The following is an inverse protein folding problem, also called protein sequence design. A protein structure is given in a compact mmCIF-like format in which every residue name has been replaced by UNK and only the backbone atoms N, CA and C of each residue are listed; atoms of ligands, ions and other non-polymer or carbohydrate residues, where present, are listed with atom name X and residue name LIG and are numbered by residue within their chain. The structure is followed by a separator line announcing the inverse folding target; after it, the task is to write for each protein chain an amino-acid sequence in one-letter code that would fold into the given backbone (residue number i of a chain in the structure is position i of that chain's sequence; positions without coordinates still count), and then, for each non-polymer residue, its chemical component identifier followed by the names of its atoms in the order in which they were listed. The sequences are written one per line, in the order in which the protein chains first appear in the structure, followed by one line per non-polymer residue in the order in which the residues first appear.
data_IF_064735540915
#
_entry.id   IF_064735540915
#
_cell.length_a   1.000
_cell.length_b   1.000
_cell.length_c   1.000
_cell.angle_alpha   90.00
_cell.angle_beta   90.00
_cell.angle_gamma   90.00
#
_symmetry.space_group_name_H-M   'P 1'
#
loop_
_entity.id
_entity.type
_entity.pdbx_description
1 polymer ?
#
# COMPACT_ATOMS: atom_id res chain seq x y z
N UNK A 1 5.76 22.66 8.29
CA UNK A 1 6.65 21.26 8.16
C UNK A 1 7.60 21.78 6.97
N UNK A 2 7.29 22.66 6.21
CA UNK A 2 7.98 23.36 5.14
C UNK A 2 9.56 23.42 5.36
N UNK A 3 10.19 23.99 6.60
CA UNK A 3 11.61 24.09 7.30
C UNK A 3 11.99 22.17 7.26
N UNK A 4 11.38 21.55 7.53
CA UNK A 4 11.94 19.73 7.75
C UNK A 4 12.06 19.29 6.30
N UNK A 5 10.91 19.27 5.28
CA UNK A 5 11.47 19.23 3.81
C UNK A 5 12.48 19.66 3.49
N UNK A 6 12.71 21.27 3.94
CA UNK A 6 13.71 21.68 2.70
C UNK A 6 15.38 21.38 3.22
N UNK A 7 15.24 20.83 5.03
CA UNK A 7 16.52 20.37 5.47
C UNK A 7 17.02 19.50 4.55
N UNK A 8 16.04 18.46 4.45
CA UNK A 8 16.03 17.00 3.70
C UNK A 8 16.09 17.02 2.65
N UNK A 9 16.38 18.33 1.87
CA UNK A 9 16.50 18.28 0.15
C UNK A 9 17.72 18.02 0.12
N UNK A 10 18.16 17.53 -1.74
CA UNK A 10 19.04 16.70 -2.12
C UNK A 10 20.00 18.24 -2.59
N UNK A 11 20.41 19.24 -1.04
CA UNK A 11 21.38 20.29 -2.04
C UNK A 11 22.40 20.36 -1.69
N UNK A 12 23.51 20.46 -2.28
CA UNK A 12 24.60 20.33 -1.79
C UNK A 12 24.91 20.94 -0.37
N UNK A 13 24.67 21.95 -0.02
CA UNK A 13 24.67 22.99 1.43
C UNK A 13 23.64 21.74 2.88
N UNK A 14 22.83 20.88 2.60
CA UNK A 14 22.51 20.11 3.40
C UNK A 14 23.31 18.56 3.06
N UNK A 15 24.31 18.36 2.38
CA UNK A 15 25.07 17.18 2.33
C UNK A 15 25.63 16.77 3.48
N UNK A 16 26.69 17.80 3.89
CA UNK A 16 27.60 17.44 4.85
C UNK A 16 26.44 17.53 6.53
N UNK A 17 25.60 18.25 6.65
CA UNK A 17 24.25 18.16 7.98
C UNK A 17 23.87 16.73 7.89
N UNK A 18 23.34 16.26 5.99
CA UNK A 18 22.73 14.58 6.60
C UNK A 18 23.57 13.88 7.03
N UNK A 19 24.40 13.81 6.20
CA UNK A 19 26.36 12.97 6.54
C UNK A 19 26.55 12.86 7.74
N UNK A 20 26.53 14.03 8.49
CA UNK A 20 27.58 14.31 9.99
C UNK A 20 26.63 14.27 11.17
N UNK A 21 24.89 14.61 10.81
CA UNK A 21 24.28 14.50 11.77
C UNK A 21 22.15 14.27 11.40
N UNK A 22 22.26 14.13 10.81
CA UNK A 22 20.78 14.22 10.70
C UNK A 22 20.14 12.53 10.25
N UNK A 23 21.46 11.74 9.62
CA UNK A 23 21.15 10.39 9.55
C UNK A 23 20.97 9.54 10.61
N UNK A 24 21.57 9.82 11.63
CA UNK A 24 22.08 9.70 13.09
C UNK A 24 20.30 9.36 13.74
N UNK A 25 19.23 10.71 13.64
CA UNK A 25 18.16 10.82 14.10
C UNK A 25 17.34 9.74 13.05
N UNK A 26 17.59 9.51 12.51
CA UNK A 26 16.76 8.08 11.55
C UNK A 26 17.26 6.76 11.71
N UNK A 27 17.31 6.27 12.66
CA UNK A 27 18.44 4.90 13.07
C UNK A 27 17.42 4.01 12.42
N UNK A 28 16.15 4.12 12.49
CA UNK A 28 15.57 2.92 12.22
C UNK A 28 15.21 3.17 10.21
N UNK A 29 15.48 4.03 9.52
CA UNK A 29 15.01 4.13 8.21
C UNK A 29 16.27 3.15 7.37
N UNK A 30 15.83 3.62 5.82
CA UNK A 30 16.28 2.39 4.95
C UNK A 30 17.70 3.35 5.21
N UNK A 31 18.22 4.14 6.02
CA UNK A 31 19.44 4.86 5.34
C UNK A 31 20.15 5.98 4.68
N UNK A 32 18.77 6.03 3.51
CA UNK A 32 19.17 7.19 2.52
C UNK A 32 18.23 8.53 3.18
N UNK A 33 18.84 9.72 2.58
CA UNK A 33 18.54 10.42 2.37
C UNK A 33 17.37 10.75 1.87
N UNK A 34 17.06 10.38 0.60
CA UNK A 34 15.84 10.58 -0.31
C UNK A 34 15.13 9.70 -0.05
N UNK A 35 14.64 8.49 0.98
CA UNK A 35 13.66 7.88 1.76
C UNK A 35 13.32 8.66 2.75
N UNK A 36 13.95 9.16 3.71
CA UNK A 36 13.33 10.21 4.36
C UNK A 36 12.75 11.50 4.19
N UNK A 37 13.25 12.08 3.25
CA UNK A 37 12.81 13.01 2.46
C UNK A 37 11.61 13.02 1.87
N UNK A 38 11.39 11.54 1.09
CA UNK A 38 10.20 11.35 0.60
C UNK A 38 9.11 10.97 1.44
N UNK A 39 9.30 10.31 2.75
CA UNK A 39 8.29 10.43 3.96
C UNK A 39 7.89 11.66 4.62
N UNK A 40 8.72 12.53 4.96
CA UNK A 40 8.19 13.57 5.51
C UNK A 40 7.21 14.41 4.48
N UNK A 41 8.03 14.57 3.46
CA UNK A 41 6.65 15.14 2.15
C UNK A 41 5.48 14.39 2.02
N UNK A 42 5.24 13.48 1.96
CA UNK A 42 4.00 12.61 1.97
C UNK A 42 3.23 13.36 3.42
N UNK A 43 3.74 12.94 4.21
CA UNK A 43 3.30 13.37 5.49
C UNK A 43 3.08 14.75 5.43
N UNK A 44 3.84 15.97 5.32
CA UNK A 44 3.54 17.34 4.40
C UNK A 44 2.10 17.64 3.92
N UNK A 45 2.29 16.89 2.18
CA UNK A 45 0.78 17.05 1.76
C UNK A 45 -0.06 16.59 2.51
N UNK A 46 0.14 15.53 2.40
CA UNK A 46 -1.75 14.83 3.76
C UNK A 46 -2.11 16.17 4.60
N UNK A 47 -0.68 16.53 5.51
CA UNK A 47 -1.07 18.05 6.56
C UNK A 47 -2.00 19.00 5.64
N UNK A 48 -1.24 19.65 4.68
CA UNK A 48 -1.68 20.59 3.77
C UNK A 48 -3.37 20.26 3.01
N UNK A 49 -3.11 19.56 3.00
CA UNK A 49 -4.76 19.09 2.65
C UNK A 49 -5.76 19.26 3.22
N UNK A 50 -5.55 17.93 4.36
CA UNK A 50 -6.37 18.45 5.81
C UNK A 50 -6.59 20.33 5.85
N UNK A 51 -5.23 20.76 6.13
CA UNK A 51 -5.34 22.53 6.41
C UNK A 51 -6.37 23.46 5.34
N UNK A 52 -6.30 22.63 4.01
CA UNK A 52 -6.91 23.64 3.00
C UNK A 52 -8.06 22.67 2.68
N UNK A 53 -8.85 21.49 3.59
CA UNK A 53 -9.81 21.21 3.10
C UNK A 53 -10.27 20.43 2.04
N UNK A 54 -9.07 20.19 1.63
CA UNK A 54 -9.13 19.36 0.49
C UNK A 54 -9.64 18.21 0.51
N UNK A 55 -10.56 17.12 -0.22
CA UNK A 55 -11.50 16.22 -0.58
C UNK A 55 -10.42 14.94 -0.51
N UNK A 56 -10.71 14.14 0.75
CA UNK A 56 -9.59 12.81 1.09
C UNK A 56 -10.38 11.68 0.76
N UNK A 57 -10.88 11.34 -0.10
CA UNK A 57 -11.88 10.44 -0.94
C UNK A 57 -11.47 9.10 -1.32
N UNK A 58 -10.11 9.74 -2.05
CA UNK A 58 -9.13 9.07 -2.93
C UNK A 58 -8.65 7.92 -2.04
N UNK A 59 -8.44 8.52 -0.61
CA UNK A 59 -7.18 8.19 0.37
C UNK A 59 -7.82 6.90 1.92
N UNK A 60 -6.92 6.20 1.96
CA UNK A 60 -6.88 5.29 3.22
C UNK A 60 -6.68 5.71 4.08
N UNK A 61 -7.35 6.28 5.49
CA UNK A 61 -6.78 6.90 6.50
C UNK A 61 -6.07 5.95 7.68
N UNK A 62 -6.69 4.81 6.95
CA UNK A 62 -5.37 4.02 7.89
C UNK A 62 -4.38 3.56 7.44
N UNK A 63 -4.12 3.52 6.37
CA UNK A 63 -2.75 3.66 5.00
C UNK A 63 -2.01 4.81 5.66
N UNK A 64 -2.23 6.05 5.25
CA UNK A 64 -2.36 7.14 5.64
C UNK A 64 -1.46 7.32 7.04
N UNK A 65 -2.18 7.12 8.91
CA UNK A 65 -1.80 7.01 9.95
C UNK A 65 -0.42 5.97 9.36
N UNK A 66 -0.61 4.58 9.23
CA UNK A 66 0.26 3.82 8.81
C UNK A 66 1.85 4.23 8.20
N UNK A 67 1.80 4.93 7.50
CA UNK A 67 2.50 5.86 7.31
C UNK A 67 3.78 6.69 7.71
N UNK A 68 3.00 7.28 8.74
CA UNK A 68 3.03 8.48 9.69
C UNK A 68 4.30 7.48 10.53
N UNK A 69 3.26 6.51 11.19
CA UNK A 69 3.15 5.44 12.26
C UNK A 69 4.97 5.04 12.02
N UNK A 70 5.06 4.79 10.75
CA UNK A 70 6.47 3.99 9.93
C UNK A 70 7.40 5.23 9.93
N UNK A 71 6.99 6.35 9.87
CA UNK A 71 8.04 7.44 9.70
C UNK A 71 8.53 7.80 11.15
N UNK A 72 7.71 7.79 12.59
CA UNK A 72 8.25 7.80 13.91
C UNK A 72 8.70 6.35 14.02
N UNK A 73 8.48 5.31 13.67
CA UNK A 73 9.92 4.43 14.16
C UNK A 73 10.55 4.22 13.42
N UNK A 74 11.31 5.06 12.64
CA UNK A 74 12.46 5.46 12.04
C UNK A 74 13.01 6.07 12.90
N UNK A 75 12.92 6.70 14.14
CA UNK A 75 13.00 7.93 14.94
C UNK A 75 12.98 7.56 16.14
N UNK A 76 12.13 6.95 16.68
CA UNK A 76 12.24 5.93 17.94
C UNK A 76 10.81 5.41 18.17
N UNK A 77 10.71 3.76 18.29
CA UNK A 77 9.58 2.25 18.60
C UNK A 77 9.01 2.94 19.42
N UNK A 78 9.83 3.36 20.37
CA UNK A 78 8.76 3.74 21.74
C UNK A 78 7.79 5.02 21.15
N UNK A 79 8.04 6.31 20.59
CA UNK A 79 7.48 7.18 20.31
C UNK A 79 6.37 6.40 19.14
N UNK A 80 6.64 5.42 18.10
CA UNK A 80 5.47 4.78 17.57
C UNK A 80 4.96 3.95 18.31
N UNK A 81 4.92 3.40 19.88
CA UNK A 81 3.83 2.78 20.23
C UNK A 81 2.91 3.45 21.42
N UNK A 82 3.71 4.82 21.67
CA UNK A 82 3.15 5.96 22.10
C UNK A 82 1.69 6.58 21.73
N UNK A 83 2.15 6.85 19.99
CA UNK A 83 1.25 7.70 19.51
C UNK A 83 0.42 6.35 18.44
N UNK A 84 0.40 5.53 18.63
CA UNK A 84 -0.48 4.23 18.47
C UNK A 84 -1.39 4.20 19.69
N UNK A 85 -1.08 4.30 20.62
CA UNK A 85 -1.65 4.48 21.69
C UNK A 85 -2.94 5.46 22.16
N UNK A 86 -2.66 6.69 21.50
CA UNK A 86 -3.51 7.87 21.48
C UNK A 86 -4.13 8.67 19.86
N UNK A 87 -3.56 7.81 19.16
CA UNK A 87 -4.57 8.17 17.86
C UNK A 87 -5.96 7.85 17.65
N UNK A 88 -6.41 8.94 16.92
CA UNK A 88 -8.30 8.72 17.24
C UNK A 88 -8.55 8.06 15.36
N UNK A 89 -7.66 8.21 14.60
CA UNK A 89 -7.64 7.93 13.10
C UNK A 89 -8.53 6.76 13.03
N UNK A 90 -8.28 6.02 13.84
CA UNK A 90 -8.28 4.16 13.39
C UNK A 90 -9.88 4.26 13.68
N UNK A 91 -10.51 4.64 15.13
CA UNK A 91 -11.56 5.08 16.15
C UNK A 91 -12.61 5.87 14.99
N UNK A 92 -12.29 6.97 14.42
CA UNK A 92 -13.03 7.67 13.73
C UNK A 92 -13.45 7.62 12.42
N UNK A 93 -12.41 6.36 11.88
CA UNK A 93 -12.32 5.87 10.30
C UNK A 93 -13.11 4.43 10.57
N UNK A 94 -13.94 3.61 11.88
CA UNK A 94 -14.20 3.01 12.09
C UNK A 94 -15.94 3.00 12.13
N UNK A 95 -16.18 4.15 12.63
CA UNK A 95 -17.54 4.88 12.62
C UNK A 95 -17.83 5.24 11.27
N UNK A 96 -17.63 5.03 10.10
CA UNK A 96 -18.04 5.80 9.32
C UNK A 96 -19.02 5.17 9.15
N UNK A 97 -21.02 6.04 8.73
CA UNK A 97 -21.68 5.26 8.66
C UNK A 97 -22.32 4.96 7.55
N UNK A 98 -21.53 5.14 6.74
CA UNK A 98 -21.59 4.44 5.13
C UNK A 98 -20.67 3.36 4.36
N UNK A 99 -20.99 2.56 4.12
CA UNK A 99 -19.58 1.49 3.20
C UNK A 99 -19.52 2.20 2.16
N UNK A 100 -17.99 1.84 1.67
CA UNK A 100 -17.74 2.36 0.52
C UNK A 100 -18.62 1.62 -1.22
N UNK A 101 -19.60 2.31 -1.87
CA UNK A 101 -20.19 2.44 -2.69
C UNK A 101 -19.44 1.36 -3.86
N UNK A 102 -17.87 1.37 -4.09
CA UNK A 102 -16.93 1.05 -4.62
C UNK A 102 -16.17 0.68 -3.62
N UNK A 103 -16.31 -0.85 -3.22
CA UNK A 103 -15.71 -1.96 -2.38
C UNK A 103 -14.57 -3.02 -2.76
N UNK A 104 -14.54 -2.79 -4.49
CA UNK A 104 -13.30 -3.16 -5.27
C UNK A 104 -12.58 -2.62 -5.83
N UNK A 105 -11.09 -2.61 -5.60
CA UNK A 105 -9.76 -1.92 -6.33
C UNK A 105 -9.48 -3.00 -7.85
N UNK A 106 -9.97 -2.82 -8.71
CA UNK A 106 -9.30 -3.29 -9.79
C UNK A 106 -7.54 -2.76 -10.37
N UNK A 107 -7.09 -3.07 -10.09
CA UNK A 107 -5.33 -3.11 -10.60
C UNK A 107 -4.73 -3.61 -11.78
N UNK A 108 -3.68 -3.21 -12.49
CA UNK A 108 -3.06 -3.53 -13.65
C UNK A 108 -2.19 -4.44 -13.26
N UNK A 109 -2.17 -5.69 -13.47
CA UNK A 109 -0.79 -6.54 -12.96
C UNK A 109 -0.50 -6.79 -14.23
N UNK A 110 -0.29 -5.69 -15.34
CA UNK A 110 0.02 -5.68 -16.69
C UNK A 110 1.88 -5.40 -16.75
N UNK A 111 1.78 -4.22 -15.50
CA UNK A 111 3.32 -3.87 -15.86
C UNK A 111 3.81 -4.75 -14.96
N UNK A 112 3.42 -5.34 -14.11
CA UNK A 112 4.53 -6.65 -13.62
C UNK A 112 4.16 -8.10 -13.37
N UNK A 113 4.60 -8.85 -14.12
CA UNK A 113 4.79 -9.85 -14.01
C UNK A 113 4.19 -11.13 -12.57
N UNK A 114 5.16 -9.99 -11.87
CA UNK A 114 4.77 -9.99 -10.23
C UNK A 114 3.64 -9.93 -9.43
N UNK A 115 2.94 -9.11 -10.14
CA UNK A 115 1.66 -8.48 -8.92
C UNK A 115 1.05 -9.64 -8.63
N UNK A 116 0.63 -10.55 -9.68
CA UNK A 116 -0.21 -11.82 -9.79
C UNK A 116 0.01 -13.04 -9.34
N UNK A 117 1.62 -12.88 -9.36
CA UNK A 117 2.57 -14.32 -9.12
C UNK A 117 3.00 -14.02 -7.50
N UNK A 118 2.87 -12.66 -6.83
CA UNK A 118 2.83 -12.51 -5.12
C UNK A 118 1.49 -12.87 -4.47
N UNK A 119 0.19 -12.64 -5.09
CA UNK A 119 -1.12 -12.91 -5.07
C UNK A 119 -0.96 -14.65 -5.12
N UNK A 120 -0.36 -15.02 -5.92
CA UNK A 120 -0.89 -16.49 -6.33
C UNK A 120 0.26 -17.38 -5.26
N UNK A 121 1.60 -16.74 -4.65
CA UNK A 121 2.33 -17.29 -4.17
C UNK A 121 1.97 -16.93 -2.71
N UNK A 122 2.06 -15.65 -2.05
CA UNK A 122 2.06 -15.02 -1.00
C UNK A 122 0.49 -14.51 -0.33
N UNK A 123 -0.18 -14.55 -1.15
CA UNK A 123 -1.44 -14.33 -1.07
C UNK A 123 -1.66 -12.71 -0.38
N UNK A 124 -0.83 -11.58 -1.24
CA UNK A 124 -0.65 -10.61 -0.89
C UNK A 124 -0.76 -9.43 -2.34
N UNK A 125 -0.78 -8.52 -1.57
CA UNK A 125 -0.55 -7.16 -3.00
C UNK A 125 0.36 -6.23 -2.11
N UNK A 126 1.52 -6.49 -2.99
CA UNK A 126 2.18 -5.17 -2.65
C UNK A 126 2.43 -3.55 -3.61
N UNK A 127 2.74 -2.59 -3.12
CA UNK A 127 2.73 -1.40 -3.98
C UNK A 127 3.55 -0.43 -3.34
N UNK A 128 4.06 0.91 -4.41
CA UNK A 128 4.66 1.44 -3.47
C UNK A 128 3.51 2.93 -2.83
N UNK A 129 4.08 3.19 -1.86
CA UNK A 129 3.82 4.27 -0.75
C UNK A 129 3.42 5.71 -1.66
N UNK A 130 3.84 5.89 -2.70
CA UNK A 130 3.18 6.85 -3.20
C UNK A 130 1.63 6.40 -4.38
N UNK A 131 1.54 5.08 -4.54
CA UNK A 131 0.26 4.95 -5.00
C UNK A 131 -1.04 4.84 -4.03
N UNK A 132 -1.90 6.10 -4.06
CA UNK A 132 -3.08 6.34 -3.33
C UNK A 132 -3.91 4.86 -3.83
N UNK A 133 -4.31 4.31 -3.05
CA UNK A 133 -5.78 3.29 -3.11
C UNK A 133 -6.92 4.03 -1.85
N UNK A 134 -7.71 4.10 -2.19
CA UNK A 134 -9.05 4.23 -1.49
C UNK A 134 -9.32 3.20 -0.59
N UNK A 135 -10.13 3.92 0.29
CA UNK A 135 -10.78 2.38 0.96
C UNK A 135 -11.80 1.50 0.58
N UNK A 136 -11.28 0.18 0.27
CA UNK A 136 -12.00 -0.76 -0.34
C UNK A 136 -11.77 -2.09 0.76
N UNK A 137 -12.40 -3.22 0.40
CA UNK A 137 -12.47 -4.23 1.04
C UNK A 137 -11.88 -5.71 0.34
N UNK A 138 -12.12 -5.39 -1.15
CA UNK A 138 -11.45 -6.37 -1.78
C UNK A 138 -10.14 -5.85 -3.28
N UNK A 139 -9.77 -6.31 -3.48
CA UNK A 139 -8.69 -6.33 -4.55
C UNK A 139 -8.98 -7.32 -6.33
N UNK A 140 -9.05 -6.61 -7.43
CA UNK A 140 -9.18 -7.33 -8.34
C UNK A 140 -7.93 -7.12 -9.44
N UNK A 141 -7.93 -8.17 -10.23
CA UNK A 141 -6.52 -7.92 -10.67
C UNK A 141 -6.93 -8.16 -12.18
N UNK A 142 -6.17 -7.27 -13.34
CA UNK A 142 -6.61 -6.73 -14.81
C UNK A 142 -5.24 -7.14 -15.04
N UNK A 143 -5.12 -8.37 -16.07
CA UNK A 143 -4.14 -9.17 -16.89
C UNK A 143 -4.23 -9.70 -17.88
N UNK A 144 -3.69 -9.65 -19.03
CA UNK A 144 -4.10 -10.19 -20.22
C UNK A 144 -5.22 -10.19 -20.89
N UNK A 145 -5.63 -8.46 -20.92
CA UNK A 145 -6.99 -8.11 -21.64
C UNK A 145 -7.92 -8.65 -20.96
N UNK A 146 -8.10 -9.01 -19.32
CA UNK A 146 -9.43 -9.72 -18.53
C UNK A 146 -9.02 -9.15 -17.01
N UNK A 147 -9.86 -8.52 -16.15
CA UNK A 147 -10.00 -9.06 -14.79
C UNK A 147 -9.98 -10.67 -14.28
N UNK A 148 -9.49 -10.91 -13.85
CA UNK A 148 -9.08 -12.27 -13.25
C UNK A 148 -10.84 -12.70 -12.34
N UNK A 149 -10.79 -13.91 -12.39
CA UNK A 149 -12.20 -14.02 -12.17
C UNK A 149 -12.48 -14.62 -10.08
N UNK A 150 -11.71 -13.87 -9.36
CA UNK A 150 -11.25 -14.00 -8.23
C UNK A 150 -11.01 -12.44 -7.35
N UNK A 151 -11.72 -12.41 -6.03
CA UNK A 151 -11.83 -11.04 -5.92
C UNK A 151 -11.23 -11.46 -3.94
N UNK A 152 -9.92 -11.48 -3.88
CA UNK A 152 -9.87 -11.76 -2.63
C UNK A 152 -10.01 -10.75 -1.38
N UNK A 153 -10.44 -10.39 -0.18
CA UNK A 153 -10.47 -9.39 0.73
C UNK A 153 -9.01 -9.59 1.01
N UNK A 154 -9.14 -8.09 1.61
CA UNK A 154 -7.93 -7.74 2.41
C UNK A 154 -8.43 -7.68 4.08
N UNK A 155 -7.30 -9.01 4.16
CA UNK A 155 -7.88 -8.87 5.68
C UNK A 155 -6.62 -7.96 6.25
N UNK A 156 -6.01 -7.56 5.65
CA UNK A 156 -4.79 -6.42 6.64
C UNK A 156 -4.28 -5.54 5.89
N UNK A 157 -3.87 -4.35 6.26
CA UNK A 157 -3.37 -3.24 5.90
C UNK A 157 -1.88 -2.93 6.10
N UNK A 158 -1.00 -3.11 5.75
CA UNK A 158 0.32 -2.96 6.32
C UNK A 158 1.36 -1.87 5.88
N UNK A 159 1.81 -1.16 6.46
CA UNK A 159 3.07 -0.01 5.63
C UNK A 159 4.23 -0.16 6.97
N UNK A 160 5.18 -1.50 6.27
CA UNK A 160 6.04 -1.76 7.35
C UNK A 160 6.92 -0.41 6.88
N UNK A 161 8.17 -0.48 8.79
CA UNK A 161 8.65 0.64 8.72
C UNK A 161 9.74 0.42 7.76
N UNK A 162 10.05 -1.14 7.80
CA UNK A 162 11.85 -1.61 6.94
C UNK A 162 11.39 -2.81 6.11
N UNK A 163 11.93 -2.70 4.92
CA UNK A 163 11.63 -3.36 3.54
C UNK A 163 13.45 -3.85 3.40
N UNK A 164 13.63 -5.30 3.82
CA UNK A 164 15.01 -5.22 4.50
C UNK A 164 14.93 -6.73 4.29
N UNK A 165 16.08 -7.44 4.51
CA UNK A 165 16.33 -9.46 5.27
C UNK A 165 16.64 -9.30 6.37
N UNK A 166 16.82 -8.33 7.16
CA UNK A 166 16.75 -8.42 8.62
C UNK A 166 15.58 -8.03 9.18
N UNK A 167 14.86 -7.73 8.69
CA UNK A 167 13.35 -7.40 9.24
C UNK A 167 12.52 -8.61 8.87
N UNK A 168 12.86 -8.88 7.47
CA UNK A 168 12.03 -10.63 7.27
C UNK A 168 12.38 -11.69 8.59
N UNK A 169 13.73 -11.67 9.01
CA UNK A 169 14.19 -12.49 10.03
C UNK A 169 13.51 -11.92 11.70
N UNK A 170 13.57 -10.60 11.87
CA UNK A 170 12.58 -10.18 13.07
C UNK A 170 11.70 -11.08 12.81
N UNK A 171 10.71 -10.39 11.69
CA UNK A 171 9.43 -10.93 11.58
C UNK A 171 9.17 -12.23 11.44
N UNK A 172 9.50 -13.20 11.43
CA UNK A 172 9.84 -14.69 10.88
C UNK A 172 9.66 -14.64 12.73
N UNK A 173 10.37 -14.78 13.08
CA UNK A 173 10.28 -14.70 15.07
C UNK A 173 9.52 -14.52 15.80
N UNK A 174 8.17 -13.42 14.81
CA UNK A 174 7.02 -12.67 15.93
C UNK A 174 6.15 -13.79 16.38
N UNK A 175 5.61 -13.57 17.59
CA UNK A 175 4.23 -14.58 17.44
C UNK A 175 3.22 -14.16 16.84
N UNK A 176 2.91 -13.05 16.77
CA UNK A 176 1.67 -12.40 16.04
C UNK A 176 2.25 -12.94 14.71
N UNK A 177 0.66 -13.86 14.24
CA UNK A 177 0.38 -14.66 12.83
C UNK A 177 0.32 -13.13 11.74
N UNK A 178 0.10 -12.45 11.45
CA UNK A 178 -0.03 -10.80 10.91
C UNK A 178 1.41 -10.81 10.35
N UNK A 179 2.63 -10.80 11.52
CA UNK A 179 3.94 -10.55 11.28
C UNK A 179 4.81 -11.88 10.38
N UNK A 180 4.45 -12.82 10.74
CA UNK A 180 5.09 -14.12 10.44
C UNK A 180 4.24 -14.29 8.57
N UNK A 181 3.28 -13.98 8.49
CA UNK A 181 2.64 -13.32 6.90
C UNK A 181 3.47 -12.64 5.97
N UNK A 182 3.36 -11.05 6.57
CA UNK A 182 3.81 -10.11 6.29
C UNK A 182 5.96 -10.53 6.03
N UNK A 183 6.48 -11.38 7.04
CA UNK A 183 7.78 -11.65 6.67
C UNK A 183 7.43 -12.68 5.08
N UNK A 184 7.14 -13.58 5.13
CA UNK A 184 6.99 -14.24 3.65
C UNK A 184 6.92 -13.74 2.60
N UNK A 185 5.82 -12.85 2.84
CA UNK A 185 5.43 -11.46 1.86
C UNK A 185 6.67 -10.75 1.21
N UNK A 186 7.24 -10.11 2.32
CA UNK A 186 8.67 -9.73 2.54
C UNK A 186 9.62 -10.38 1.59
N UNK A 187 9.86 -11.62 2.46
CA UNK A 187 10.86 -12.49 1.88
C UNK A 187 10.81 -13.19 -0.02
N UNK A 188 9.53 -13.01 -0.32
CA UNK A 188 9.05 -13.47 -1.40
C UNK A 188 9.82 -11.82 -2.26
N UNK A 189 8.93 -10.64 -1.95
CA UNK A 189 9.29 -9.34 -2.53
C UNK A 189 10.70 -8.83 -2.62
N UNK A 190 11.28 -9.18 -1.78
CA UNK A 190 12.58 -8.88 -2.13
C UNK A 190 13.73 -10.12 -2.98
N UNK A 191 13.00 -11.14 -3.13
CA UNK A 191 13.70 -11.92 -4.38
C UNK A 191 13.09 -12.07 -5.53
N UNK A 192 12.30 -11.26 -5.83
CA UNK A 192 11.43 -11.01 -6.58
C UNK A 192 11.16 -9.30 -6.96
N UNK A 193 12.48 -8.64 -7.02
CA UNK A 193 12.81 -7.11 -7.71
C UNK A 193 12.05 -6.22 -7.05
N UNK A 194 11.36 -6.21 -5.63
CA UNK A 194 11.24 -5.12 -4.51
C UNK A 194 12.38 -5.02 -4.00
N UNK A 195 12.97 -3.84 -3.74
CA UNK A 195 14.67 -3.53 -3.56
C UNK A 195 14.55 -3.43 -2.23
N UNK A 196 15.67 -3.57 -1.83
CA UNK A 196 15.96 -3.61 -0.19
C UNK A 196 15.71 -1.99 -0.10
N UNK A 197 15.30 -1.20 1.73
CA UNK A 197 14.71 -0.11 1.71
C UNK A 197 13.53 0.66 1.11
N UNK A 198 13.07 -0.30 0.08
CA UNK A 198 12.21 0.04 -0.73
C UNK A 198 11.03 0.62 0.56
N UNK A 199 10.19 1.94 -0.28
CA UNK A 199 8.88 2.08 0.76
C UNK A 199 7.81 1.93 0.02
N UNK A 200 7.02 1.07 0.59
CA UNK A 200 6.08 0.00 0.26
C UNK A 200 4.67 -0.20 1.20
N UNK A 201 3.68 -0.39 0.78
CA UNK A 201 2.70 -0.60 1.44
C UNK A 201 2.02 -2.05 1.10
N UNK A 202 1.54 -3.15 2.18
CA UNK A 202 1.25 -4.10 1.88
C UNK A 202 -0.12 -4.68 2.70
N UNK A 203 -0.94 -5.33 1.27
CA UNK A 203 -2.17 -5.96 1.82
C UNK A 203 -2.20 -7.26 1.79
N UNK A 204 -2.27 -8.03 2.56
CA UNK A 204 -2.35 -9.21 2.82
C UNK A 204 -4.19 -9.21 2.66
N UNK A 205 -4.06 -10.31 1.54
CA UNK A 205 -5.02 -10.95 1.15
C UNK A 205 -5.94 -11.86 1.63
N UNK A 206 -7.13 -12.68 1.68
CA UNK A 206 -8.00 -14.51 1.93
C UNK A 206 -6.97 -15.06 0.48
N UNK A 207 -6.57 -15.97 1.00
CA UNK A 207 -5.96 -17.03 -0.42
C UNK A 207 -7.02 -17.30 -1.62
N UNK A 208 -6.54 -17.35 -2.66
CA UNK A 208 -7.53 -17.86 -3.31
C UNK A 208 -8.27 -18.53 -3.45
N UNK A 209 -8.40 -19.94 -2.52
CA UNK A 209 -9.76 -20.61 -1.84
C UNK A 209 -9.97 -20.63 -0.36
N UNK A 210 -9.90 -19.55 -0.30
CA UNK A 210 -10.43 -19.24 0.83
C UNK A 210 -11.95 -18.84 0.73
N UNK A 211 -13.18 -18.99 1.40
CA UNK A 211 -14.16 -18.43 1.71
C UNK A 211 -14.44 -16.93 1.47
N UNK A 212 -13.42 -16.12 2.22
CA UNK A 212 -13.48 -14.46 1.63
C UNK A 212 -12.88 -14.51 0.90
N UNK A 213 -12.46 -15.22 -0.45
CA UNK A 213 -12.44 -14.97 -1.85
C UNK A 213 -13.33 -15.04 -2.62
N UNK A 214 -14.11 -13.96 -2.93
CA UNK A 214 -15.17 -13.82 -4.24
C UNK A 214 -14.50 -14.50 -5.02
N UNK A 215 -15.55 -15.52 -6.06
CA UNK A 215 -14.94 -16.22 -6.82
C UNK A 215 -16.02 -15.94 -8.23
N UNK A 216 -15.67 -16.13 -9.16
CA UNK A 216 -16.67 -16.83 -10.35
C UNK A 216 -15.98 -17.65 -11.29
N UNK A 217 -17.05 -18.45 -12.26
CA UNK A 217 -16.71 -19.25 -12.63
C UNK A 217 -15.68 -18.62 -14.24
N UNK A 218 -15.70 -17.74 -14.84
CA UNK A 218 -15.02 -17.27 -15.71
C UNK A 218 -14.46 -15.51 -15.32
N UNK A 219 -13.53 -15.28 -16.37
CA UNK A 219 -12.97 -13.92 -16.06
C UNK A 219 -13.42 -13.02 -16.83
N UNK A 220 -13.64 -11.56 -16.45
CA UNK A 220 -14.02 -10.68 -17.32
C UNK A 220 -13.56 -9.99 -18.35
N UNK A 221 -13.78 -10.23 -19.79
CA UNK A 221 -12.99 -9.60 -20.64
C UNK A 221 -13.26 -8.29 -21.54
N UNK A 222 -12.17 -8.22 -21.38
CA UNK A 222 -11.79 -6.83 -22.02
C UNK A 222 -11.94 -7.26 -24.27
N UNK A 223 -12.45 -6.47 -24.75
CA UNK A 223 -12.54 -6.64 -26.04
C UNK A 223 -11.80 -5.86 -27.06
N UNK A 224 -12.24 -4.67 -26.27
CA UNK A 224 -11.47 -3.23 -26.94
C UNK A 224 -9.74 -3.58 -27.15
N UNK A 225 -9.55 -2.80 -28.54
CA UNK A 225 -8.52 -3.13 -29.05
C UNK A 225 -7.95 -1.91 -29.84
N UNK A 226 -6.02 -1.85 -29.68
CA UNK A 226 -5.55 -0.46 -30.38
C UNK A 226 -4.76 0.09 -29.29
N UNK A 227 -4.00 0.98 -29.82
CA UNK A 227 -3.07 1.86 -28.67
C UNK A 227 -3.88 2.39 -27.76
N UNK A 228 -3.39 2.55 -26.55
CA UNK A 228 -4.28 3.19 -25.08
C UNK A 228 -5.58 2.66 -24.32
N UNK A 229 -5.60 1.27 -25.60
CA UNK A 229 -7.22 0.29 -25.12
C UNK A 229 -7.35 -0.12 -23.57
N UNK A 230 -5.83 -0.61 -23.06
CA UNK A 230 -6.11 -1.27 -21.97
C UNK A 230 -6.87 -0.73 -20.60
N UNK A 231 -8.04 -1.26 -20.22
CA UNK A 231 -9.33 -1.12 -19.57
C UNK A 231 -8.91 -0.43 -18.21
N UNK A 232 -7.54 -0.81 -17.55
CA UNK A 232 -7.69 -0.31 -16.30
C UNK A 232 -5.62 0.13 -16.82
N UNK A 233 -5.43 1.12 -16.68
CA UNK A 233 -3.97 1.90 -16.22
C UNK A 233 -3.62 2.66 -15.01
N UNK A 234 -4.59 2.93 -14.18
CA UNK A 234 -4.46 3.64 -12.69
C UNK A 234 -5.58 2.18 -12.27
N UNK A 235 -5.67 2.16 -11.42
CA UNK A 235 -6.62 2.14 -10.31
C UNK A 235 -8.20 2.09 -10.77
N UNK A 236 -8.87 1.09 -10.61
CA UNK A 236 -10.27 1.46 -11.10
C UNK A 236 -11.48 1.03 -10.02
N UNK A 237 -12.42 1.90 -9.61
CA UNK A 237 -13.02 0.76 -8.61
C UNK A 237 -14.41 0.84 -9.10
N UNK A 238 -14.89 -0.15 -7.72
CA UNK A 238 -16.35 -1.15 -8.24
C UNK A 238 -17.04 -1.58 -7.46
N UNK A 239 -18.08 -1.79 -7.70
CA UNK A 239 -18.97 -2.59 -6.68
C UNK A 239 -19.13 -4.23 -7.14
N UNK A 240 -18.24 -4.70 -5.74
CA UNK A 240 -18.05 -6.10 -5.89
C UNK A 240 -19.53 -7.29 -6.78
N UNK A 241 -20.69 -6.42 -6.07
CA UNK A 241 -22.06 -7.27 -6.93
C UNK A 241 -21.43 -6.36 -8.86
N UNK A 242 -21.72 -5.49 -9.01
CA UNK A 242 -21.29 -5.22 -10.31
C UNK A 242 -20.00 -5.84 -10.94
N UNK A 243 -18.93 -6.23 -10.66
CA UNK A 243 -18.07 -7.33 -10.83
C UNK A 243 -18.98 -8.69 -11.17
N UNK A 244 -19.32 -8.99 -10.13
CA UNK A 244 -19.93 -10.52 -9.98
C UNK A 244 -20.96 -10.90 -11.33
N UNK A 245 -21.84 -9.73 -11.77
CA UNK A 245 -22.66 -10.18 -12.11
C UNK A 245 -22.48 -9.76 -13.93
N UNK A 246 -20.68 -8.83 -14.04
CA UNK A 246 -20.58 -8.56 -15.91
C UNK A 246 -19.66 -9.72 -16.17
N UNK A 247 -20.17 -9.92 -17.75
CA UNK A 247 -19.25 -11.22 -18.02
C UNK A 247 -18.26 -10.07 -19.17
N UNK A 248 -17.90 -8.63 -19.63
CA UNK A 248 -17.41 -7.82 -20.05
C UNK A 248 -17.22 -6.50 -19.85
N UNK A 249 -15.71 -5.95 -19.55
CA UNK A 249 -15.72 -4.88 -19.01
C UNK A 249 -16.65 -3.50 -19.84
N UNK A 250 -17.34 -3.84 -20.69
CA UNK A 250 -17.93 -2.84 -21.27
C UNK A 250 -19.53 -2.71 -20.42
N UNK A 251 -19.80 -3.88 -19.51
CA UNK A 251 -20.77 -3.49 -18.56
C UNK A 251 -20.61 -2.38 -17.06
N UNK A 252 -18.60 -2.45 -17.28
CA UNK A 252 -18.41 -2.01 -15.83
C UNK A 252 -18.06 -0.69 -16.33
N UNK A 253 -19.10 -0.05 -17.42
CA UNK A 253 -18.87 1.81 -18.09
C UNK A 253 -19.77 2.66 -17.19
#
# INVERSE_FOLDING_TARGET
MGFWTNLLEQRPANEELWRRHLRHVFPGSPGTREAVHKAVTDMRNLRNRCAHQDSLLDFDPGIELKKLLSLVEWIDPEARSWLEGIESVSTTASERPVAPARDVVVVAATVEKKTIEMYERVSAYVCANDRSIAQVTHIGFYVSKQIEPYFPQIEERIVPARWSSDEVKRLSGSEIAADKRLAKVMGYGLKNGWASGAQVQVFLLSEKKSPLTTRRSKPIVHEKSGRGSAFVKNPRYFALSALVAADNTAHLG
#
